data_IF_171684187116
#
_entry.id   IF_171684187116
#
_cell.length_a   1.000
_cell.length_b   1.000
_cell.length_c   1.000
_cell.angle_alpha   90.00
_cell.angle_beta   90.00
_cell.angle_gamma   90.00
#
_symmetry.space_group_name_H-M   'P 1'
#
loop_
_entity.id
_entity.type
_entity.pdbx_description
1 polymer ?
#
# COMPACT_ATOMS: atom_id res chain seq x y z
N UNK A 1 26.71 -1.49 -3.15
CA UNK A 1 26.58 -2.00 -4.68
C UNK A 1 25.96 -2.90 -5.02
N UNK A 2 24.57 -3.02 -5.36
CA UNK A 2 24.09 -4.21 -6.08
C UNK A 2 25.22 -4.72 -7.56
N UNK A 3 25.03 -6.09 -7.34
CA UNK A 3 25.69 -6.69 -8.16
C UNK A 3 25.56 -6.33 -10.07
N UNK A 4 26.04 -6.19 -10.83
CA UNK A 4 25.55 -6.21 -12.21
C UNK A 4 25.35 -6.90 -12.95
N UNK A 5 24.39 -7.38 -13.34
CA UNK A 5 23.82 -8.79 -14.08
C UNK A 5 23.89 -7.74 -15.46
N UNK A 6 24.63 -8.84 -16.73
CA UNK A 6 25.09 -8.54 -17.55
C UNK A 6 23.77 -9.60 -18.44
N UNK A 7 22.99 -9.06 -19.11
CA UNK A 7 22.62 -9.86 -20.51
C UNK A 7 22.53 -9.61 -21.63
N UNK A 8 21.72 -10.20 -22.67
CA UNK A 8 22.46 -9.61 -24.10
C UNK A 8 20.66 -8.97 -24.12
N UNK A 9 21.18 -7.77 -25.15
CA UNK A 9 20.07 -6.92 -25.54
C UNK A 9 18.78 -7.25 -26.41
N UNK A 10 18.46 -8.66 -26.85
CA UNK A 10 17.62 -9.17 -27.70
C UNK A 10 17.10 -9.81 -26.76
N UNK A 11 17.55 -10.37 -25.64
CA UNK A 11 16.98 -11.30 -24.10
C UNK A 11 16.24 -9.96 -23.18
N UNK A 12 16.88 -8.61 -23.14
CA UNK A 12 16.28 -7.69 -22.79
C UNK A 12 14.92 -6.93 -23.60
N UNK A 13 14.87 -7.02 -24.64
CA UNK A 13 13.87 -6.74 -25.58
C UNK A 13 12.60 -7.64 -25.32
N UNK A 14 13.08 -9.31 -25.48
CA UNK A 14 11.91 -9.87 -25.16
C UNK A 14 11.33 -9.40 -24.10
N UNK A 15 12.29 -9.12 -23.08
CA UNK A 15 11.62 -9.47 -21.60
C UNK A 15 10.62 -8.32 -21.29
N UNK A 16 10.78 -7.06 -21.96
CA UNK A 16 10.38 -5.62 -22.34
C UNK A 16 8.90 -6.00 -23.28
N UNK A 17 9.03 -6.85 -24.23
CA UNK A 17 7.39 -7.19 -24.78
C UNK A 17 6.67 -7.94 -23.68
N UNK A 18 7.17 -7.88 -22.45
CA UNK A 18 6.23 -8.57 -22.05
C UNK A 18 5.53 -7.57 -20.32
N UNK A 19 6.17 -6.49 -20.67
CA UNK A 19 5.60 -5.09 -19.52
C UNK A 19 4.59 -4.83 -19.90
N UNK A 20 3.31 -4.99 -18.78
CA UNK A 20 2.26 -4.08 -18.78
C UNK A 20 2.17 -2.67 -18.17
N UNK A 21 1.55 -1.58 -19.40
CA UNK A 21 1.24 -0.24 -18.28
C UNK A 21 2.66 0.43 -17.44
N UNK A 22 2.47 0.10 -16.07
CA UNK A 22 3.82 0.71 -15.74
C UNK A 22 4.97 -0.16 -14.95
N UNK A 23 5.25 -1.30 -15.21
CA UNK A 23 5.68 -2.42 -15.02
C UNK A 23 7.28 -2.05 -14.84
N UNK A 24 8.13 -2.48 -14.14
CA UNK A 24 9.15 -2.28 -13.51
C UNK A 24 9.93 -3.88 -14.58
N UNK A 25 11.51 -3.39 -15.17
CA UNK A 25 11.69 -4.95 -15.69
C UNK A 25 11.90 -5.51 -14.19
N UNK A 26 12.16 -5.22 -13.21
CA UNK A 26 11.81 -6.78 -11.89
C UNK A 26 10.73 -6.88 -11.97
N UNK A 27 9.36 -6.21 -11.78
CA UNK A 27 8.34 -6.80 -11.28
C UNK A 27 7.69 -8.40 -12.98
N UNK A 28 8.64 -7.43 -14.24
CA UNK A 28 8.67 -8.55 -15.40
C UNK A 28 9.11 -9.97 -15.28
N UNK A 29 9.99 -9.79 -14.39
CA UNK A 29 11.29 -11.23 -14.08
C UNK A 29 9.87 -12.09 -12.84
N UNK A 30 9.91 -11.21 -11.66
CA UNK A 30 9.11 -11.46 -10.79
C UNK A 30 7.73 -12.87 -11.26
N UNK A 31 7.32 -11.89 -12.27
CA UNK A 31 6.02 -12.81 -12.57
C UNK A 31 6.20 -13.64 -13.57
N UNK A 32 7.18 -13.45 -14.18
CA UNK A 32 7.73 -14.45 -14.79
C UNK A 32 8.27 -15.96 -14.06
N UNK A 33 8.44 -15.86 -13.16
CA UNK A 33 9.23 -17.02 -12.62
C UNK A 33 7.93 -17.12 -11.50
N UNK A 34 6.91 -16.41 -11.32
CA UNK A 34 6.06 -17.26 -10.41
C UNK A 34 5.24 -18.17 -11.21
N UNK A 35 5.20 -17.24 -12.52
CA UNK A 35 4.32 -18.63 -13.42
C UNK A 35 4.86 -20.30 -13.74
N UNK A 36 6.66 -19.82 -13.73
CA UNK A 36 7.05 -20.98 -13.47
C UNK A 36 6.96 -22.06 -12.72
N UNK A 37 7.25 -21.47 -11.20
CA UNK A 37 7.51 -21.90 -9.90
C UNK A 37 5.83 -22.72 -9.62
N UNK A 38 4.71 -21.57 -9.93
CA UNK A 38 3.71 -22.31 -9.92
C UNK A 38 2.76 -21.88 -9.00
N UNK A 39 3.61 -20.49 -8.35
CA UNK A 39 2.48 -19.37 -7.33
C UNK A 39 1.91 -18.62 -8.22
N UNK A 40 0.55 -19.06 -7.64
CA UNK A 40 -0.63 -18.44 -8.78
C UNK A 40 -0.52 -16.46 -8.25
N UNK A 41 -1.32 -16.22 -9.27
CA UNK A 41 -1.33 -14.73 -9.21
C UNK A 41 -2.02 -14.15 -8.50
N UNK A 42 -1.64 -13.85 -6.35
CA UNK A 42 -1.93 -13.67 -5.25
C UNK A 42 -1.62 -14.14 -4.57
N UNK A 43 -0.35 -14.71 -4.39
CA UNK A 43 0.70 -14.91 -3.70
C UNK A 43 1.95 -14.10 -4.31
N UNK A 44 1.49 -13.22 -3.38
CA UNK A 44 2.92 -11.90 -3.53
C UNK A 44 3.89 -12.58 -2.86
N UNK A 45 4.77 -13.20 -2.91
CA UNK A 45 6.06 -13.66 -2.35
C UNK A 45 7.23 -12.80 -2.75
N UNK A 46 7.10 -11.75 -2.84
CA UNK A 46 8.70 -11.02 -2.32
C UNK A 46 8.38 -11.11 -0.79
N UNK A 47 8.98 -12.25 -0.55
CA UNK A 47 9.43 -12.53 0.85
C UNK A 47 9.71 -11.75 2.10
N UNK A 48 8.95 -11.09 2.56
CA UNK A 48 9.64 -10.49 4.08
C UNK A 48 7.77 -9.51 3.77
N UNK A 49 6.58 -10.38 4.40
CA UNK A 49 6.04 -10.14 5.47
C UNK A 49 4.44 -11.00 5.20
N UNK A 50 4.87 -11.75 6.69
CA UNK A 50 3.17 -12.51 6.94
C UNK A 50 2.07 -11.72 6.97
N UNK A 51 2.26 -10.50 7.04
CA UNK A 51 1.64 -9.36 7.31
C UNK A 51 0.80 -8.81 6.08
N UNK A 52 -0.60 -9.44 5.94
CA UNK A 52 -1.25 -8.76 5.02
C UNK A 52 -1.79 -7.38 4.83
N UNK A 53 -1.10 -6.60 3.80
CA UNK A 53 -1.63 -4.99 3.98
C UNK A 53 -2.74 -4.50 4.52
N UNK A 54 -2.92 -3.60 5.49
CA UNK A 54 -3.60 -3.30 6.79
C UNK A 54 -4.83 -3.12 6.20
N UNK A 55 -6.19 -3.75 6.73
CA UNK A 55 -7.28 -3.29 6.56
C UNK A 55 -7.92 -2.05 6.97
N UNK A 56 -8.67 -1.46 5.92
CA UNK A 56 -9.35 0.18 6.19
C UNK A 56 -10.38 0.43 6.40
N UNK A 57 -10.90 0.36 7.56
CA UNK A 57 -12.38 0.53 8.46
C UNK A 57 -12.88 1.92 8.52
N UNK A 58 -13.97 2.28 7.97
CA UNK A 58 -14.40 3.63 7.84
C UNK A 58 -15.72 3.77 8.03
N UNK A 59 -16.11 4.53 9.13
CA UNK A 59 -17.02 4.79 9.82
C UNK A 59 -17.70 6.42 10.26
N UNK A 60 -18.72 6.77 9.67
CA UNK A 60 -20.13 5.90 8.82
C UNK A 60 -19.11 5.14 7.29
N UNK A 61 -18.72 5.92 6.67
CA UNK A 61 -18.23 5.52 5.25
C UNK A 61 -17.08 6.46 4.99
N UNK A 62 -16.13 5.79 4.05
CA UNK A 62 -14.96 6.55 3.28
C UNK A 62 -15.41 7.91 2.92
N UNK A 63 -16.62 7.82 1.99
CA UNK A 63 -17.02 9.12 1.40
C UNK A 63 -17.54 10.33 2.46
N UNK A 64 -18.23 9.90 3.10
CA UNK A 64 -18.36 10.61 4.44
C UNK A 64 -17.52 11.13 5.56
N UNK A 65 -16.08 10.49 5.68
CA UNK A 65 -15.08 9.99 5.92
C UNK A 65 -14.08 11.66 5.33
N UNK A 66 -14.13 11.20 4.16
CA UNK A 66 -13.30 11.95 3.04
C UNK A 66 -14.20 13.60 3.07
N UNK A 67 -15.57 13.21 2.75
CA UNK A 67 -16.29 15.08 2.78
C UNK A 67 -16.27 15.89 4.19
N UNK A 68 -15.98 15.01 5.24
CA UNK A 68 -15.81 15.89 6.66
C UNK A 68 -14.09 16.37 6.95
N UNK A 69 -13.51 16.06 6.32
CA UNK A 69 -11.91 16.56 6.24
C UNK A 69 -11.76 17.46 5.41
N UNK A 70 -12.50 17.38 4.23
CA UNK A 70 -13.31 18.47 3.34
C UNK A 70 -13.52 20.04 4.05
N UNK A 71 -14.50 18.85 4.83
CA UNK A 71 -15.23 20.77 5.71
C UNK A 71 -14.46 21.20 7.06
N UNK A 72 -13.07 20.41 7.10
CA UNK A 72 -12.15 20.64 7.96
C UNK A 72 -12.62 20.35 9.64
N UNK A 73 -13.28 18.73 9.18
CA UNK A 73 -13.42 18.56 10.94
C UNK A 73 -12.52 18.23 10.83
N UNK A 74 -12.00 17.62 12.58
CA UNK A 74 -11.02 16.50 13.10
C UNK A 74 -11.47 15.26 12.51
N UNK A 75 -10.79 14.14 12.28
CA UNK A 75 -11.14 12.50 12.39
C UNK A 75 -10.10 12.14 13.32
N UNK A 76 -10.44 10.49 13.90
CA UNK A 76 -9.83 9.88 14.50
C UNK A 76 -9.55 8.77 13.32
N UNK A 77 -7.99 7.99 13.76
CA UNK A 77 -7.77 6.97 13.76
C UNK A 77 -7.19 6.04 14.73
N UNK A 78 -7.96 4.64 14.63
CA UNK A 78 -7.22 3.87 15.42
C UNK A 78 -6.21 3.00 15.06
N UNK A 79 -5.28 2.78 14.73
CA UNK A 79 -3.92 1.84 14.27
C UNK A 79 -4.20 1.04 15.22
N UNK A 80 -4.34 -0.64 14.53
CA UNK A 80 -4.37 -1.81 15.35
C UNK A 80 -2.87 -2.53 14.92
N UNK A 81 -2.39 -3.23 15.64
CA UNK A 81 -0.95 -3.98 15.83
C UNK A 81 -1.31 -5.30 15.64
N UNK A 82 -0.02 -6.12 15.48
CA UNK A 82 0.14 -7.77 15.49
C UNK A 82 0.25 -8.26 16.83
N UNK A 83 0.28 -7.43 17.70
CA UNK A 83 0.39 -7.70 19.19
C UNK A 83 -0.79 -7.55 19.60
N UNK A 84 -1.83 -7.19 19.09
CA UNK A 84 -3.10 -7.01 19.89
C UNK A 84 -3.39 -5.44 20.67
N UNK A 85 -1.52 -4.34 20.07
CA UNK A 85 -1.78 -3.23 21.11
C UNK A 85 -3.03 -2.19 20.18
N UNK A 86 -3.03 -1.47 20.77
CA UNK A 86 -3.85 -0.27 19.49
C UNK A 86 -3.48 1.18 19.91
N UNK A 87 -3.54 2.34 18.59
CA UNK A 87 -3.02 3.41 18.81
C UNK A 87 -4.65 4.12 18.69
N UNK A 88 -4.84 5.29 19.05
CA UNK A 88 -5.62 6.48 19.00
C UNK A 88 -4.55 7.40 18.78
N UNK A 89 -5.12 8.34 17.13
CA UNK A 89 -4.80 9.60 16.94
C UNK A 89 -5.59 10.44 16.54
N UNK A 90 -5.23 11.48 16.79
CA UNK A 90 -6.23 12.53 15.55
C UNK A 90 -5.77 12.82 14.53
N UNK A 91 -6.70 12.55 13.33
CA UNK A 91 -6.52 13.40 12.28
C UNK A 91 -6.66 14.71 11.95
N UNK A 92 -5.57 15.62 11.94
CA UNK A 92 -6.11 16.83 11.41
C UNK A 92 -5.68 17.08 9.96
N UNK A 93 -6.75 17.46 9.08
CA UNK A 93 -6.75 17.67 7.99
C UNK A 93 -6.75 19.17 7.33
N UNK A 94 -6.04 20.08 8.29
CA UNK A 94 -5.62 21.38 7.81
C UNK A 94 -5.40 21.71 6.17
N UNK A 95 -5.43 20.94 5.75
CA UNK A 95 -5.08 20.92 3.93
C UNK A 95 -5.69 19.56 3.08
N UNK A 96 -6.67 19.16 3.88
CA UNK A 96 -7.54 18.21 2.53
C UNK A 96 -8.38 18.97 1.78
N UNK A 97 -8.55 18.79 0.35
CA UNK A 97 -9.69 19.47 -0.43
C UNK A 97 -9.85 18.81 -1.44
N UNK A 98 -10.88 19.00 -2.02
CA UNK A 98 -11.60 18.13 -3.23
C UNK A 98 -10.68 17.03 -3.69
N UNK A 99 -9.77 17.87 -4.35
CA UNK A 99 -8.71 17.67 -4.92
C UNK A 99 -7.79 16.10 -4.28
N UNK A 100 -7.60 16.08 -2.99
CA UNK A 100 -6.94 15.17 -2.28
C UNK A 100 -7.61 13.81 -2.02
N UNK A 101 -6.33 12.85 -2.32
CA UNK A 101 -6.89 11.41 -2.91
C UNK A 101 -6.92 11.26 -1.38
N UNK A 102 -7.82 10.21 -0.79
CA UNK A 102 -7.64 9.79 1.04
C UNK A 102 -6.96 8.85 1.18
N UNK A 103 -6.92 7.63 0.23
CA UNK A 103 -6.03 6.39 0.34
C UNK A 103 -4.82 7.05 0.01
N UNK A 104 -4.75 7.12 -1.00
CA UNK A 104 -2.83 7.93 -0.93
C UNK A 104 -2.28 8.94 0.49
N UNK A 105 -3.01 9.74 0.68
CA UNK A 105 -2.74 10.09 2.55
C UNK A 105 -2.56 9.01 3.02
N UNK A 106 -3.35 7.94 3.19
CA UNK A 106 -3.44 6.72 4.38
C UNK A 106 -2.04 6.40 3.95
N UNK A 107 -1.87 5.80 2.93
CA UNK A 107 -0.57 5.06 2.57
C UNK A 107 0.74 5.97 2.50
N UNK A 108 1.11 6.99 2.34
CA UNK A 108 2.23 7.86 2.08
C UNK A 108 2.05 8.31 3.91
N UNK A 109 1.34 8.54 4.61
CA UNK A 109 1.34 9.06 5.91
C UNK A 109 1.39 8.38 6.87
N UNK A 110 -0.10 7.83 7.68
CA UNK A 110 -0.29 6.94 8.51
C UNK A 110 0.22 5.69 8.44
N UNK A 111 -0.02 4.79 7.46
CA UNK A 111 0.59 3.86 7.38
C UNK A 111 1.68 3.81 6.47
N UNK A 112 2.54 4.50 6.37
CA UNK A 112 3.94 4.83 5.98
C UNK A 112 4.77 3.98 6.36
N UNK A 113 5.25 2.79 6.29
CA UNK A 113 6.55 1.75 7.35
C UNK A 113 5.47 1.43 7.88
N UNK A 114 3.83 0.60 7.29
CA UNK A 114 2.93 -0.08 7.97
C UNK A 114 3.74 -1.75 8.46
N UNK A 115 4.37 -2.13 7.77
CA UNK A 115 5.15 -3.48 7.89
C UNK A 115 6.23 -3.58 8.98
N UNK A 116 6.89 -2.43 8.94
CA UNK A 116 8.18 -2.50 10.08
C UNK A 116 7.44 -2.25 11.40
N UNK A 117 6.18 -0.91 11.24
CA UNK A 117 5.12 -1.12 12.46
C UNK A 117 4.40 -2.09 12.85
N UNK A 118 4.36 -3.15 11.87
CA UNK A 118 3.45 -3.98 12.28
C UNK A 118 2.28 -3.74 12.52
N UNK A 119 1.46 -3.06 11.66
CA UNK A 119 0.23 -2.84 11.39
C UNK A 119 -0.89 -3.62 10.86
N UNK A 120 -1.84 -3.95 11.23
CA UNK A 120 -2.97 -5.18 10.56
C UNK A 120 -4.41 -4.45 10.36
N UNK A 121 -4.75 -3.54 11.02
CA UNK A 121 -5.73 -2.63 10.37
C UNK A 121 -5.54 -1.36 11.00
N UNK A 122 -6.42 -0.17 10.27
CA UNK A 122 -6.72 1.54 10.30
C UNK A 122 -8.44 1.54 10.41
N UNK A 123 -8.78 2.19 11.48
CA UNK A 123 -9.88 2.49 11.55
C UNK A 123 -9.71 3.68 11.33
N UNK A 124 -10.99 4.69 10.67
CA UNK A 124 -11.19 5.87 10.65
C UNK A 124 -12.50 6.37 10.60
N UNK A 125 -12.47 7.09 12.37
CA UNK A 125 -13.60 7.91 12.83
C UNK A 125 -14.11 9.32 12.52
N UNK A 126 -14.97 9.67 11.86
CA UNK A 126 -15.64 11.24 12.09
C UNK A 126 -15.72 11.40 13.53
N UNK A 127 -15.44 12.71 13.89
CA UNK A 127 -16.06 13.08 15.06
C UNK A 127 -17.42 14.13 14.64
#
# INVERSE_FOLDING_TARGET
MPPVIRISESLYQRLSAHAEGFDTPANVIERLLDQVEGVSPGSDDHRQSRLQRPELHFFPSEDRFRQGLIDGRTGQVVLHFADGSKEKKPWQSSRFTERSNLRANIWSGLLRGWEEKQIVSAEFHMK
#
